data_IF_357239290189
#
_entry.id   IF_357239290189
#
_cell.length_a   1.000
_cell.length_b   1.000
_cell.length_c   1.000
_cell.angle_alpha   90.00
_cell.angle_beta   90.00
_cell.angle_gamma   90.00
#
_symmetry.space_group_name_H-M   'P 1'
#
loop_
_entity.id
_entity.type
_entity.pdbx_description
1 polymer ?
#
# COMPACT_ATOMS: atom_id res chain seq x y z
N UNK A 1 7.78 -3.83 -16.20
CA UNK A 1 6.98 -5.16 -15.63
C UNK A 1 6.88 -5.98 -16.75
N UNK A 2 6.58 -5.94 -18.18
CA UNK A 2 6.37 -6.50 -19.45
C UNK A 2 7.51 -7.02 -19.98
N UNK A 3 8.66 -6.51 -19.76
CA UNK A 3 9.92 -7.09 -19.80
C UNK A 3 10.70 -7.92 -18.75
N UNK A 4 10.40 -8.14 -17.61
CA UNK A 4 10.12 -8.97 -17.35
C UNK A 4 9.76 -10.21 -17.27
N UNK A 5 8.61 -10.21 -17.21
CA UNK A 5 7.56 -11.47 -18.07
C UNK A 5 7.98 -12.19 -19.23
N UNK A 6 8.37 -11.71 -20.18
CA UNK A 6 9.59 -12.11 -21.47
C UNK A 6 10.70 -12.49 -20.96
N UNK A 7 11.57 -11.88 -19.98
CA UNK A 7 12.45 -12.55 -19.93
C UNK A 7 12.53 -14.03 -18.74
N UNK A 8 11.65 -13.88 -17.54
CA UNK A 8 11.66 -15.10 -17.20
C UNK A 8 11.36 -16.19 -17.53
N UNK A 9 10.87 -16.41 -18.59
CA UNK A 9 10.64 -17.95 -19.44
C UNK A 9 11.73 -18.23 -20.28
N UNK A 10 12.35 -17.07 -20.90
CA UNK A 10 13.84 -16.93 -21.39
C UNK A 10 14.64 -17.40 -20.52
N UNK A 11 14.95 -16.96 -19.71
CA UNK A 11 16.06 -16.91 -19.15
C UNK A 11 15.92 -18.31 -18.04
N UNK A 12 15.12 -18.62 -17.66
CA UNK A 12 14.73 -19.42 -16.98
C UNK A 12 14.94 -21.04 -17.49
N UNK A 13 14.01 -21.40 -18.80
CA UNK A 13 13.59 -22.59 -19.16
C UNK A 13 14.27 -22.46 -20.59
N UNK A 14 14.70 -21.35 -21.32
CA UNK A 14 15.22 -21.72 -22.73
C UNK A 14 16.59 -21.53 -22.52
N UNK A 15 17.59 -20.79 -21.62
CA UNK A 15 19.12 -20.82 -20.76
C UNK A 15 19.55 -21.72 -20.01
N UNK A 16 18.53 -22.49 -19.38
CA UNK A 16 18.43 -22.95 -18.26
C UNK A 16 18.62 -23.04 -17.21
N UNK A 17 18.84 -21.32 -16.66
CA UNK A 17 19.63 -20.94 -15.64
C UNK A 17 18.70 -20.64 -14.41
N UNK A 18 17.59 -21.58 -13.98
CA UNK A 18 17.03 -21.73 -12.92
C UNK A 18 16.60 -20.33 -12.24
N UNK A 19 16.74 -20.01 -10.76
CA UNK A 19 16.43 -19.51 -10.30
C UNK A 19 17.86 -18.20 -10.34
N UNK A 20 18.94 -18.48 -11.10
CA UNK A 20 19.66 -17.41 -11.55
C UNK A 20 19.09 -16.78 -12.30
N UNK A 21 18.46 -17.33 -13.62
CA UNK A 21 17.67 -16.48 -14.71
C UNK A 21 16.52 -15.88 -14.33
N UNK A 22 15.34 -15.50 -13.05
CA UNK A 22 14.54 -14.85 -12.16
C UNK A 22 15.52 -14.06 -11.99
N UNK A 23 16.53 -14.18 -11.58
CA UNK A 23 17.00 -12.59 -10.49
C UNK A 23 17.93 -11.72 -12.07
N UNK A 24 18.53 -12.46 -12.76
CA UNK A 24 18.88 -11.63 -14.01
C UNK A 24 17.44 -10.80 -14.64
N UNK A 25 16.59 -12.12 -15.10
CA UNK A 25 15.35 -11.41 -15.83
C UNK A 25 15.11 -9.92 -15.09
N UNK A 26 14.79 -9.94 -14.05
CA UNK A 26 14.49 -8.49 -12.50
C UNK A 26 15.33 -7.75 -12.98
N UNK A 27 16.87 -8.19 -12.53
CA UNK A 27 18.03 -7.15 -12.80
C UNK A 27 18.00 -6.07 -14.27
N UNK A 28 17.79 -7.29 -15.22
CA UNK A 28 17.79 -6.34 -16.47
C UNK A 28 16.72 -5.49 -16.81
N UNK A 29 15.55 -6.01 -16.50
CA UNK A 29 14.23 -5.16 -16.34
C UNK A 29 14.21 -3.75 -15.88
N UNK A 30 15.36 -3.93 -14.36
CA UNK A 30 15.09 -2.43 -13.71
C UNK A 30 16.26 -2.13 -14.25
N UNK A 31 17.20 -2.47 -14.75
CA UNK A 31 17.60 -1.40 -15.12
C UNK A 31 17.74 -0.72 -16.43
N UNK A 32 17.17 -1.55 -17.45
CA UNK A 32 16.16 -0.82 -18.78
C UNK A 32 15.00 0.33 -18.08
N UNK A 33 14.10 0.01 -16.81
CA UNK A 33 13.48 1.28 -16.84
C UNK A 33 14.02 2.39 -16.34
N UNK A 34 14.71 2.01 -15.49
CA UNK A 34 15.88 3.31 -14.98
C UNK A 34 16.47 3.95 -16.36
N UNK A 35 16.86 3.28 -17.11
CA UNK A 35 17.41 4.08 -18.48
C UNK A 35 16.53 4.45 -19.14
N UNK A 36 15.16 4.00 -19.50
CA UNK A 36 13.64 4.73 -20.34
C UNK A 36 13.21 6.06 -18.91
N UNK A 37 13.10 5.63 -17.87
CA UNK A 37 12.80 6.65 -17.07
C UNK A 37 14.02 8.23 -17.01
N UNK A 38 15.27 7.95 -17.37
CA UNK A 38 16.14 8.41 -17.39
C UNK A 38 16.03 9.31 -18.68
N UNK A 39 15.96 8.87 -20.08
CA UNK A 39 15.81 9.65 -21.27
C UNK A 39 14.36 10.10 -20.93
N UNK A 40 13.38 9.87 -20.69
CA UNK A 40 11.92 10.39 -20.42
C UNK A 40 12.31 11.82 -19.06
N UNK A 41 13.08 11.44 -18.71
CA UNK A 41 13.21 12.76 -17.57
C UNK A 41 14.27 14.06 -18.03
N UNK A 42 15.15 13.82 -19.14
CA UNK A 42 15.82 14.51 -19.83
C UNK A 42 15.37 14.75 -20.77
N UNK A 43 14.32 14.51 -21.51
CA UNK A 43 13.29 14.68 -22.89
C UNK A 43 12.06 15.60 -22.50
N UNK A 44 10.85 15.13 -21.48
CA UNK A 44 9.67 15.26 -21.18
C UNK A 44 9.45 16.34 -19.80
N UNK A 45 10.24 16.09 -18.98
CA UNK A 45 10.36 16.31 -17.34
C UNK A 45 10.36 18.00 -16.98
N UNK A 46 9.36 18.48 -16.68
CA UNK A 46 9.15 19.83 -16.02
C UNK A 46 10.59 20.08 -15.28
N UNK A 47 11.02 19.32 -14.21
CA UNK A 47 11.82 19.44 -13.45
C UNK A 47 13.21 18.25 -14.03
N UNK A 48 14.30 18.80 -14.58
CA UNK A 48 15.50 18.17 -14.90
C UNK A 48 16.16 17.62 -13.68
N UNK A 49 16.60 16.56 -13.60
CA UNK A 49 17.83 16.13 -12.65
C UNK A 49 19.16 16.32 -13.61
N UNK A 50 19.90 16.73 -12.54
CA UNK A 50 21.32 17.39 -13.08
C UNK A 50 21.89 16.88 -12.27
N UNK A 51 23.08 16.20 -12.17
CA UNK A 51 24.39 15.75 -11.39
C UNK A 51 25.18 16.84 -10.78
N UNK A 52 25.11 17.52 -11.96
CA UNK A 52 26.28 18.85 -11.78
C UNK A 52 25.64 20.05 -11.02
N UNK A 53 24.30 19.93 -9.91
CA UNK A 53 23.80 21.09 -9.76
C UNK A 53 23.30 20.04 -7.93
N UNK A 54 24.59 18.62 -8.02
CA UNK A 54 24.13 18.17 -6.76
C UNK A 54 24.70 19.13 -5.43
N UNK A 55 23.62 19.26 -4.66
CA UNK A 55 24.40 20.44 -4.16
C UNK A 55 23.95 18.96 -2.03
N UNK A 56 24.59 18.65 -1.27
CA UNK A 56 24.99 18.04 -0.34
C UNK A 56 24.89 18.90 1.01
N UNK A 57 23.44 19.99 1.15
CA UNK A 57 23.24 20.32 2.15
C UNK A 57 22.19 19.80 2.96
N UNK A 58 22.62 19.42 4.36
CA UNK A 58 21.49 18.53 5.61
C UNK A 58 20.20 18.98 5.40
N UNK A 59 20.14 19.92 5.23
CA UNK A 59 18.68 21.08 5.47
C UNK A 59 17.93 20.18 4.06
N UNK A 60 18.48 19.55 2.60
CA UNK A 60 17.87 18.13 1.47
C UNK A 60 17.44 17.82 2.43
N UNK A 61 18.44 16.61 2.49
CA UNK A 61 18.63 16.16 3.10
C UNK A 61 17.37 15.34 4.55
N UNK A 62 17.34 16.27 5.25
CA UNK A 62 15.84 16.05 5.87
C UNK A 62 14.63 15.83 5.73
N UNK A 63 14.22 16.86 4.30
CA UNK A 63 13.48 17.25 3.46
C UNK A 63 12.87 15.84 3.16
N UNK A 64 13.45 15.25 2.36
CA UNK A 64 14.07 13.75 1.41
C UNK A 64 13.26 12.72 2.74
N UNK A 65 14.09 12.86 3.66
CA UNK A 65 14.02 11.61 4.98
C UNK A 65 12.35 11.93 5.34
N UNK A 66 12.02 13.36 5.98
CA UNK A 66 10.87 13.40 6.57
C UNK A 66 9.88 12.67 5.38
N UNK A 67 9.56 13.43 4.08
CA UNK A 67 9.03 13.23 3.20
C UNK A 67 8.96 11.77 2.55
N UNK A 68 9.71 11.22 2.80
CA UNK A 68 10.22 9.68 2.28
C UNK A 68 9.80 8.72 3.68
N UNK A 69 9.39 8.84 5.25
CA UNK A 69 9.28 8.38 6.31
C UNK A 69 7.55 7.63 6.40
N UNK A 70 6.62 8.33 5.42
CA UNK A 70 5.39 7.84 5.57
C UNK A 70 5.59 6.74 4.72
N UNK A 71 6.42 6.62 3.67
CA UNK A 71 6.50 4.73 2.89
C UNK A 71 7.25 4.43 3.36
N UNK A 72 8.33 4.40 4.31
CA UNK A 72 9.20 3.85 4.94
C UNK A 72 8.13 3.08 6.07
N UNK A 73 7.28 3.67 6.42
CA UNK A 73 6.58 3.38 7.74
C UNK A 73 5.65 2.13 7.04
N UNK A 74 4.76 2.50 5.84
CA UNK A 74 3.86 1.92 5.20
C UNK A 74 4.72 -0.22 5.15
N UNK A 75 5.87 0.34 4.48
CA UNK A 75 6.79 -0.91 3.56
C UNK A 75 7.10 -2.21 5.08
N UNK A 76 7.99 -1.11 5.65
CA UNK A 76 8.84 -1.66 6.92
C UNK A 76 7.80 -1.98 7.93
N UNK A 77 6.74 -1.31 8.43
CA UNK A 77 6.15 -1.98 9.41
C UNK A 77 5.24 -3.33 8.92
N UNK A 78 4.52 -2.99 7.43
CA UNK A 78 4.09 -4.02 6.89
C UNK A 78 4.86 -5.56 7.01
N UNK A 79 6.28 -5.36 6.47
CA UNK A 79 6.88 -6.40 6.55
C UNK A 79 6.84 -7.35 8.12
N UNK A 80 7.13 -6.47 8.85
CA UNK A 80 6.91 -6.86 10.52
C UNK A 80 5.22 -7.60 11.20
N UNK A 81 4.84 -7.10 10.27
CA UNK A 81 3.30 -7.44 10.68
C UNK A 81 3.10 -8.84 9.89
N UNK A 82 3.53 -8.82 8.94
CA UNK A 82 3.17 -9.99 7.90
C UNK A 82 4.19 -10.89 8.73
N UNK A 83 5.19 -11.32 9.36
CA UNK A 83 6.32 -12.28 9.87
C UNK A 83 5.33 -12.53 11.12
N UNK A 84 4.76 -11.53 12.00
CA UNK A 84 3.68 -11.40 13.39
C UNK A 84 3.09 -12.59 13.08
N UNK A 85 2.17 -12.04 11.63
CA UNK A 85 0.75 -13.03 11.74
C UNK A 85 1.15 -14.27 11.19
N UNK A 86 2.25 -14.30 10.22
CA UNK A 86 2.46 -15.81 10.01
C UNK A 86 3.27 -16.83 11.21
N UNK A 87 3.71 -15.94 12.47
CA UNK A 87 4.09 -16.73 13.84
C UNK A 87 2.56 -17.07 14.65
N UNK A 88 1.65 -15.90 14.31
CA UNK A 88 0.60 -16.24 15.30
C UNK A 88 -0.33 -17.62 14.79
N UNK A 89 -0.56 -17.42 12.73
CA UNK A 89 -0.91 -18.54 12.57
C UNK A 89 -0.01 -19.99 12.83
N UNK A 90 0.90 -20.34 12.92
CA UNK A 90 1.67 -21.48 13.37
C UNK A 90 1.66 -21.61 14.56
N UNK A 91 1.34 -20.49 15.85
CA UNK A 91 0.65 -21.00 17.30
C UNK A 91 -0.08 -21.49 17.66
N UNK A 92 -1.09 -20.81 16.79
CA UNK A 92 -2.91 -20.72 17.58
C UNK A 92 -3.18 -22.04 16.12
N UNK A 93 -2.66 -22.10 15.35
CA UNK A 93 -3.13 -23.48 14.20
C UNK A 93 -3.47 -24.80 14.56
N UNK A 94 -2.34 -24.99 16.00
CA UNK A 94 -2.37 -26.62 16.62
C UNK A 94 -2.27 -27.11 15.59
N UNK A 95 -3.11 -28.53 15.33
CA UNK A 95 -2.57 -29.43 14.12
C UNK A 95 -2.63 -29.20 12.83
N UNK A 96 -3.80 -27.84 12.60
CA UNK A 96 -3.33 -27.26 11.19
C UNK A 96 -2.65 -26.03 11.16
N UNK A 97 -1.47 -26.17 12.65
CA UNK A 97 -0.47 -24.84 11.57
C UNK A 97 -0.17 -25.01 10.25
N UNK A 98 0.68 -25.98 9.82
CA UNK A 98 1.33 -25.36 8.59
C UNK A 98 0.00 -24.50 7.14
N UNK A 99 -1.00 -25.87 7.26
CA UNK A 99 -2.17 -25.27 6.46
C UNK A 99 -2.71 -23.15 6.76
N UNK A 100 -2.88 -23.10 8.41
CA UNK A 100 -2.79 -22.10 8.72
C UNK A 100 -2.09 -20.58 7.91
N UNK A 101 -0.48 -21.14 8.09
CA UNK A 101 0.58 -20.33 7.40
C UNK A 101 0.63 -20.26 5.95
N UNK A 102 -0.07 -21.43 5.96
CA UNK A 102 -0.15 -21.47 3.90
C UNK A 102 -1.04 -20.66 3.35
N UNK A 103 -2.72 -20.72 4.42
CA UNK A 103 -3.20 -20.10 4.11
C UNK A 103 -3.57 -18.37 3.95
N UNK A 104 -3.13 -18.05 5.29
CA UNK A 104 -2.55 -16.51 5.34
C UNK A 104 -1.51 -16.22 4.77
N UNK A 105 -0.85 -16.94 4.62
CA UNK A 105 0.10 -16.85 2.60
C UNK A 105 -0.62 -16.61 1.28
N UNK A 106 -1.30 -16.89 1.37
CA UNK A 106 -2.35 -17.01 0.22
C UNK A 106 -2.68 -15.66 0.26
N UNK A 107 -3.46 -15.73 1.39
CA UNK A 107 -4.50 -14.22 1.37
C UNK A 107 -3.83 -12.89 1.62
N UNK A 108 -2.72 -12.99 1.92
CA UNK A 108 -1.38 -11.56 1.97
C UNK A 108 -1.00 -11.70 0.64
N UNK A 109 -1.03 -12.79 -0.27
CA UNK A 109 -0.58 -12.63 -1.68
C UNK A 109 -1.68 -12.05 -2.23
N UNK A 110 -3.03 -12.30 -2.39
CA UNK A 110 -3.97 -11.72 -2.78
C UNK A 110 -5.02 -10.46 -2.07
N UNK A 111 -4.57 -9.88 -1.14
CA UNK A 111 -4.34 -8.79 -0.65
C UNK A 111 -3.15 -7.94 -1.18
N UNK A 112 -1.85 -8.41 -0.95
CA UNK A 112 -1.05 -7.44 -1.37
C UNK A 112 -1.30 -6.82 -3.34
N UNK A 113 -1.70 -8.01 -4.14
CA UNK A 113 -2.18 -7.54 -5.43
C UNK A 113 -2.99 -6.46 -5.38
N UNK A 114 -4.50 -6.75 -4.70
CA UNK A 114 -5.34 -5.50 -4.68
C UNK A 114 -4.74 -3.95 -4.11
N UNK A 115 -4.18 -4.36 -2.97
CA UNK A 115 -3.20 -3.38 -2.32
C UNK A 115 -2.18 -2.66 -3.14
N UNK A 116 -1.72 -3.38 -3.98
CA UNK A 116 -0.65 -2.81 -5.06
C UNK A 116 -1.38 -1.33 -6.43
N UNK A 117 -2.69 -2.73 -6.55
CA UNK A 117 -3.59 -2.04 -7.70
C UNK A 117 -3.64 -0.45 -6.80
N UNK A 118 -4.39 -0.54 -5.74
CA UNK A 118 -4.73 0.88 -5.07
C UNK A 118 -4.05 1.90 -5.10
N UNK A 119 -2.75 1.04 -4.48
CA UNK A 119 -1.07 2.15 -4.49
C UNK A 119 -1.21 2.88 -5.58
N UNK A 120 -1.28 1.85 -6.66
CA UNK A 120 -0.78 2.57 -8.38
C UNK A 120 -2.01 3.69 -8.79
N UNK A 121 -3.11 3.32 -7.97
CA UNK A 121 -4.56 4.29 -8.67
C UNK A 121 -4.26 5.94 -7.60
N UNK A 122 -3.81 5.54 -6.27
CA UNK A 122 -3.59 6.57 -5.42
C UNK A 122 -2.06 7.62 -6.06
N UNK A 123 -1.25 6.66 -6.37
CA UNK A 123 0.19 7.31 -7.54
C UNK A 123 -0.55 8.40 -8.46
N UNK A 124 -1.53 8.11 -9.45
CA UNK A 124 -1.87 8.83 -9.98
C UNK A 124 -2.62 10.30 -9.70
N UNK A 125 -3.35 10.00 -8.46
CA UNK A 125 -3.63 11.48 -7.92
C UNK A 125 -2.92 12.12 -7.65
N UNK A 126 -1.64 11.80 -6.52
CA UNK A 126 -0.69 12.60 -6.31
C UNK A 126 0.30 13.87 -7.04
N UNK A 127 0.00 14.03 -8.57
CA UNK A 127 0.62 14.72 -9.17
C UNK A 127 -0.59 15.78 -9.63
N UNK A 128 -1.85 15.70 -9.27
CA UNK A 128 -3.07 16.22 -9.81
C UNK A 128 -3.33 16.66 -8.32
N UNK A 129 -3.07 16.34 -7.19
CA UNK A 129 -3.47 17.23 -5.93
C UNK A 129 -2.49 17.92 -5.30
N UNK A 130 -1.30 17.67 -5.81
CA UNK A 130 0.23 18.31 -5.83
C UNK A 130 -0.08 19.63 -6.31
N UNK A 131 -0.29 19.76 -8.21
CA UNK A 131 -0.37 20.82 -8.60
C UNK A 131 -1.01 21.66 -8.57
N UNK A 132 -2.54 20.98 -8.13
CA UNK A 132 -3.66 21.76 -7.49
C UNK A 132 -3.53 22.81 -6.10
N UNK A 133 -3.06 22.08 -5.31
CA UNK A 133 -2.96 22.48 -3.67
C UNK A 133 -1.30 23.43 -3.97
N UNK A 134 -0.38 23.51 -4.92
CA UNK A 134 0.66 24.03 -5.27
C UNK A 134 -0.12 25.67 -5.85
N UNK A 135 -0.90 25.20 -6.81
CA UNK A 135 -1.48 26.90 -7.45
C UNK A 135 -2.56 27.01 -6.78
N UNK A 136 -3.05 26.93 -5.13
CA UNK A 136 -4.06 27.36 -4.54
C UNK A 136 -5.47 26.85 -4.69
N UNK A 137 -5.64 26.20 -5.51
CA UNK A 137 -6.42 25.67 -6.00
C UNK A 137 -7.18 24.76 -5.04
N UNK A 138 -7.52 24.79 -3.90
CA UNK A 138 -8.29 23.75 -3.13
C UNK A 138 -8.97 22.93 -3.26
N UNK A 139 -10.32 23.92 -3.50
CA UNK A 139 -11.48 23.37 -3.83
C UNK A 139 -11.28 22.22 -5.53
N UNK A 140 -10.42 22.53 -5.87
CA UNK A 140 -9.67 21.06 -7.19
C UNK A 140 -9.30 20.13 -6.34
N UNK A 141 -8.46 20.76 -4.98
CA UNK A 141 -7.69 18.99 -4.49
C UNK A 141 -9.13 18.12 -4.06
N UNK A 142 -10.09 18.81 -2.99
CA UNK A 142 -11.34 18.46 -2.57
C UNK A 142 -11.84 17.85 -3.06
N UNK A 143 -12.14 18.65 -4.73
CA UNK A 143 -12.89 17.47 -5.71
C UNK A 143 -12.31 16.17 -6.07
N UNK A 144 -10.92 16.25 -6.33
CA UNK A 144 -10.59 15.07 -7.27
C UNK A 144 -9.80 14.46 -6.21
N UNK A 145 -10.41 14.58 -4.40
CA UNK A 145 -10.09 13.44 -3.40
C UNK A 145 -11.17 12.99 -3.88
N UNK A 146 -12.65 13.41 -3.71
CA UNK A 146 -13.68 12.85 -4.21
C UNK A 146 -13.95 11.81 -4.76
N UNK A 147 -13.68 12.46 -5.84
CA UNK A 147 -13.81 11.52 -7.11
C UNK A 147 -13.02 9.96 -7.07
N UNK A 148 -11.68 10.25 -6.60
CA UNK A 148 -10.84 9.14 -6.32
C UNK A 148 -11.38 8.21 -5.57
N UNK A 149 -11.98 8.86 -4.21
CA UNK A 149 -12.40 8.16 -3.30
C UNK A 149 -13.64 7.03 -3.77
N UNK A 150 -14.71 7.83 -4.59
CA UNK A 150 -16.30 7.49 -5.30
C UNK A 150 -16.07 6.17 -5.93
N UNK A 151 -14.63 6.71 -6.96
CA UNK A 151 -14.04 5.72 -8.35
C UNK A 151 -13.49 4.44 -7.63
N UNK A 152 -12.41 4.73 -6.64
CA UNK A 152 -11.75 3.41 -5.50
C UNK A 152 -12.95 2.81 -5.01
N UNK A 153 -13.61 3.36 -4.51
CA UNK A 153 -14.67 2.36 -3.93
C UNK A 153 -15.20 1.59 -4.30
N UNK A 154 -15.85 2.36 -5.64
CA UNK A 154 -16.54 1.26 -6.48
C UNK A 154 -16.14 -0.19 -7.28
N UNK A 155 -14.90 0.87 -7.60
CA UNK A 155 -13.98 -0.44 -8.21
C UNK A 155 -13.68 -1.52 -7.20
N UNK A 156 -13.08 -1.01 -6.18
CA UNK A 156 -12.66 -2.25 -4.85
C UNK A 156 -13.73 -2.87 -4.37
N UNK A 157 -15.04 -2.22 -4.47
CA UNK A 157 -16.16 -3.22 -3.97
C UNK A 157 -16.84 -4.04 -5.24
N UNK A 158 -16.61 -3.88 -6.45
CA UNK A 158 -16.66 -4.96 -7.14
C UNK A 158 -15.93 -5.77 -7.10
N UNK A 159 -14.07 -5.20 -7.02
CA UNK A 159 -13.39 -6.28 -6.74
C UNK A 159 -13.58 -7.44 -5.52
N UNK A 160 -13.82 -7.12 -4.14
CA UNK A 160 -14.11 -7.96 -3.00
C UNK A 160 -15.71 -8.36 -3.55
N UNK A 161 -16.83 -8.09 -3.89
CA UNK A 161 -17.80 -9.18 -4.15
C UNK A 161 -17.59 -10.03 -4.69
N UNK A 162 -16.59 -9.24 -5.86
CA UNK A 162 -15.67 -10.91 -6.48
C UNK A 162 -15.24 -11.88 -5.87
N UNK A 163 -14.31 -11.09 -5.36
CA UNK A 163 -13.23 -12.06 -4.61
C UNK A 163 -13.99 -12.84 -3.27
N UNK A 164 -15.03 -12.32 -2.71
CA UNK A 164 -16.03 -13.01 -1.77
C UNK A 164 -16.71 -14.03 -2.33
N UNK A 165 -16.90 -14.14 -3.64
CA UNK A 165 -18.27 -15.06 -4.24
C UNK A 165 -17.34 -16.39 -4.64
N UNK A 166 -15.59 -16.00 -4.79
CA UNK A 166 -14.91 -16.88 -5.54
C UNK A 166 -13.80 -17.20 -4.90
N UNK A 167 -14.17 -16.97 -3.50
CA UNK A 167 -12.58 -17.57 -2.30
C UNK A 167 -12.28 -18.55 -2.30
N UNK A 168 -13.33 -19.76 -2.52
CA UNK A 168 -12.87 -20.90 -2.45
C UNK A 168 -11.95 -21.50 -3.15
N UNK A 169 -12.12 -20.75 -4.69
CA UNK A 169 -11.66 -21.46 -6.40
C UNK A 169 -10.56 -20.11 -6.17
N UNK A 170 -10.26 -18.88 -5.40
CA UNK A 170 -9.26 -18.25 -5.11
C UNK A 170 -8.19 -18.63 -4.89
N UNK A 171 -8.53 -19.40 -3.53
CA UNK A 171 -7.53 -19.98 -2.79
C UNK A 171 -6.70 -21.53 -3.04
N UNK A 172 -8.20 -22.08 -3.40
CA UNK A 172 -7.68 -23.24 -4.58
C UNK A 172 -6.52 -23.10 -5.86
N UNK A 173 -6.72 -22.36 -6.23
CA UNK A 173 -5.96 -21.76 -7.49
C UNK A 173 -4.06 -21.81 -7.01
N UNK A 174 -4.04 -21.18 -5.94
CA UNK A 174 -2.75 -21.34 -5.05
C UNK A 174 -1.97 -22.61 -4.26
N UNK A 175 -3.22 -23.06 -3.65
CA UNK A 175 -3.09 -24.65 -3.16
C UNK A 175 -4.19 -25.25 -2.40
N UNK A 176 -4.38 -26.40 -3.38
CA UNK A 176 -4.98 -27.48 -3.21
C UNK A 176 -5.61 -28.61 -2.00
N UNK A 177 -5.42 -27.80 -0.58
CA UNK A 177 -5.87 -28.32 0.02
C UNK A 177 -6.92 -28.22 1.21
N UNK A 178 -7.77 -29.32 1.73
CA UNK A 178 -8.72 -28.61 1.82
C UNK A 178 -8.83 -27.87 3.19
N UNK A 179 -8.04 -28.06 4.02
CA UNK A 179 -7.60 -27.35 5.66
C UNK A 179 -7.25 -25.90 5.33
N UNK A 180 -6.27 -25.76 3.91
CA UNK A 180 -5.65 -24.31 3.63
C UNK A 180 -6.53 -23.63 2.84
N UNK A 181 -7.98 -24.59 2.16
CA UNK A 181 -8.85 -23.73 1.53
C UNK A 181 -10.30 -23.45 2.54
N UNK A 182 -10.46 -24.09 3.56
CA UNK A 182 -11.53 -23.65 4.59
C UNK A 182 -11.00 -22.63 5.41
N UNK A 183 -9.64 -22.28 6.37
CA UNK A 183 -9.11 -21.39 6.90
C UNK A 183 -8.72 -19.56 5.82
N UNK A 184 -8.44 -20.62 4.66
CA UNK A 184 -8.38 -19.37 3.78
C UNK A 184 -9.45 -18.46 3.07
N UNK A 185 -10.68 -19.58 3.13
CA UNK A 185 -11.83 -18.97 2.60
C UNK A 185 -12.39 -17.88 3.88
N UNK A 186 -12.14 -18.48 4.91
CA UNK A 186 -13.03 -17.80 5.80
C UNK A 186 -12.22 -16.30 5.91
N UNK A 187 -10.65 -16.36 6.23
CA UNK A 187 -9.70 -14.99 6.16
C UNK A 187 -9.94 -14.27 5.12
N UNK A 188 -9.88 -14.84 3.55
CA UNK A 188 -10.20 -14.05 2.44
C UNK A 188 -11.27 -13.05 2.32
N UNK A 189 -12.63 -14.06 2.87
CA UNK A 189 -13.79 -13.05 2.82
C UNK A 189 -14.15 -12.21 4.02
N UNK A 190 -13.71 -12.61 5.49
CA UNK A 190 -13.11 -11.40 6.20
C UNK A 190 -12.30 -10.11 5.89
N UNK A 191 -11.24 -10.31 5.00
CA UNK A 191 -10.70 -8.98 4.22
C UNK A 191 -11.56 -8.79 3.71
N UNK A 192 -12.10 -8.89 2.68
CA UNK A 192 -12.81 -8.76 2.08
C UNK A 192 -14.02 -7.19 1.97
N UNK A 193 -14.29 -7.98 3.44
CA UNK A 193 -15.46 -6.78 3.93
C UNK A 193 -14.71 -5.21 4.52
N UNK A 194 -13.53 -5.80 4.66
CA UNK A 194 -12.73 -4.55 4.80
C UNK A 194 -11.90 -3.66 4.23
N UNK A 195 -12.14 -3.90 3.07
CA UNK A 195 -11.02 -4.04 2.25
C UNK A 195 -11.15 -2.61 1.14
N UNK A 196 -12.78 -2.32 0.83
CA UNK A 196 -13.19 -0.81 0.94
C UNK A 196 -13.03 0.40 1.48
N UNK A 197 -12.67 0.06 3.06
CA UNK A 197 -11.92 0.88 3.80
C UNK A 197 -10.44 1.61 3.64
N UNK A 198 -9.79 0.40 3.09
CA UNK A 198 -8.45 0.83 2.63
C UNK A 198 -8.58 1.94 1.62
N UNK A 199 -9.52 1.89 0.72
CA UNK A 199 -9.18 2.96 -0.37
C UNK A 199 -9.15 4.35 0.53
N UNK A 200 -9.84 4.68 1.33
CA UNK A 200 -9.74 5.76 2.11
C UNK A 200 -8.84 6.30 2.83
N UNK A 201 -8.03 5.13 3.61
CA UNK A 201 -6.65 4.89 4.51
C UNK A 201 -5.54 5.24 3.75
N UNK A 202 -5.55 4.61 2.02
CA UNK A 202 -4.22 5.04 1.25
C UNK A 202 -4.15 6.25 0.53
N UNK A 203 -5.40 6.97 0.38
CA UNK A 203 -5.76 8.30 -0.14
C UNK A 203 -5.92 9.30 0.63
N UNK A 204 -5.73 8.98 1.64
CA UNK A 204 -5.66 10.21 2.68
C UNK A 204 -4.30 10.05 3.25
N UNK A 205 -3.49 8.86 3.17
CA UNK A 205 -2.30 9.05 3.31
C UNK A 205 -1.53 9.75 2.29
N UNK A 206 -1.52 9.40 1.05
CA UNK A 206 -1.21 10.30 0.37
C UNK A 206 -1.63 11.52 -0.38
N UNK A 207 -3.05 12.26 0.15
CA UNK A 207 -3.33 13.47 -0.09
C UNK A 207 -2.49 13.90 1.39
N UNK A 208 -2.41 13.39 2.38
CA UNK A 208 -1.20 13.83 3.63
C UNK A 208 0.27 14.36 3.16
N UNK A 209 0.76 13.27 2.67
CA UNK A 209 1.96 13.89 2.21
C UNK A 209 1.96 14.50 1.09
N UNK A 210 0.89 14.68 0.25
CA UNK A 210 1.59 15.54 -0.93
C UNK A 210 1.27 17.18 -0.70
N UNK A 211 0.69 17.51 0.53
CA UNK A 211 0.23 18.52 0.86
C UNK A 211 1.27 18.80 2.26
N UNK A 212 2.27 18.05 2.36
CA UNK A 212 3.22 18.47 3.36
C UNK A 212 3.34 17.76 5.04
N UNK A 213 2.09 17.55 5.34
CA UNK A 213 1.71 17.08 6.37
C UNK A 213 2.23 15.35 6.98
N UNK A 214 3.54 15.54 6.91
CA UNK A 214 4.56 14.32 6.91
C UNK A 214 4.65 13.42 8.04
N UNK A 215 4.19 13.93 9.42
CA UNK A 215 3.94 13.14 10.44
C UNK A 215 2.86 12.59 10.24
N UNK A 216 1.56 13.05 9.98
CA UNK A 216 -0.01 12.79 10.07
C UNK A 216 0.04 11.95 9.14
N UNK A 217 0.91 12.15 7.74
CA UNK A 217 0.76 11.08 6.56
C UNK A 217 1.06 9.65 7.31
N UNK A 218 2.31 9.77 8.13
CA UNK A 218 3.40 8.94 8.92
C UNK A 218 2.44 7.72 9.79
N UNK A 219 1.52 8.69 10.59
CA UNK A 219 1.02 8.10 12.14
C UNK A 219 -0.42 7.31 11.00
N UNK A 220 -1.21 7.97 10.01
CA UNK A 220 -2.25 7.24 8.79
C UNK A 220 -1.19 6.12 7.95
N UNK A 221 0.11 5.94 7.73
CA UNK A 221 0.32 4.52 7.12
C UNK A 221 0.98 3.81 8.26
N UNK A 222 1.54 4.43 9.53
CA UNK A 222 1.81 3.07 10.12
C UNK A 222 0.67 2.31 10.83
N UNK A 223 -0.54 2.98 11.24
CA UNK A 223 -1.82 2.85 12.40
C UNK A 223 -2.11 1.68 11.62
N UNK A 224 -2.22 1.09 10.38
CA UNK A 224 -2.93 -0.07 9.74
C UNK A 224 -2.58 -1.11 9.66
N UNK A 225 -0.63 -1.09 9.83
CA UNK A 225 0.39 -2.24 9.92
C UNK A 225 0.58 -2.72 11.13
N UNK A 226 0.95 -1.28 11.61
CA UNK A 226 1.79 -1.66 12.88
C UNK A 226 1.19 -1.22 14.26
N UNK A 227 0.43 0.29 14.41
CA UNK A 227 -0.23 0.66 15.50
C UNK A 227 -1.28 0.14 16.18
N UNK A 228 -2.20 -0.40 15.24
CA UNK A 228 -3.10 -1.63 15.36
C UNK A 228 -3.17 -2.83 15.09
N UNK A 229 -2.15 -3.68 14.03
CA UNK A 229 -2.65 -5.14 13.51
C UNK A 229 -1.60 -5.56 14.64
N UNK A 230 -0.51 -4.90 14.96
CA UNK A 230 0.66 -5.84 15.99
C UNK A 230 -0.34 -5.73 17.07
N UNK A 231 -0.79 -5.43 17.59
CA UNK A 231 -1.28 -5.43 19.41
C UNK A 231 -2.23 -5.93 18.62
N UNK A 232 -3.32 -6.22 17.95
CA UNK A 232 -4.65 -7.15 17.59
C UNK A 232 -4.37 -8.12 17.16
N UNK A 233 -2.75 -8.60 16.73
CA UNK A 233 -1.98 -9.54 16.44
C UNK A 233 -2.00 -10.56 17.31
N UNK A 234 -1.47 -10.10 18.79
CA UNK A 234 -1.36 -10.66 20.03
C UNK A 234 -2.92 -11.04 21.03
N UNK A 235 -3.37 -9.66 20.55
CA UNK A 235 -4.76 -9.66 21.54
C UNK A 235 -5.95 -10.80 20.96
N UNK A 236 -5.85 -10.56 19.60
CA UNK A 236 -7.42 -11.13 19.01
C UNK A 236 -7.36 -13.11 18.91
N UNK A 237 -5.77 -13.36 18.65
CA UNK A 237 -6.05 -14.91 18.95
C UNK A 237 -5.29 -15.85 20.37
N UNK A 238 -5.47 -14.60 21.08
CA UNK A 238 -5.68 -15.11 22.69
C UNK A 238 -7.00 -15.25 22.84
N UNK A 239 -8.07 -14.59 22.67
CA UNK A 239 -8.99 -14.63 23.17
C UNK A 239 -9.93 -15.57 21.76
N UNK A 240 -10.09 -15.71 20.85
CA UNK A 240 -10.62 -16.68 19.90
C UNK A 240 -9.67 -17.61 18.86
N UNK A 241 -8.58 -17.49 19.40
CA UNK A 241 -8.02 -18.84 18.82
C UNK A 241 -7.13 -18.54 17.09
N UNK A 242 -7.14 -19.54 16.43
CA UNK A 242 -6.78 -18.89 14.78
C UNK A 242 -7.87 -18.66 14.25
N UNK A 243 -9.21 -18.13 14.32
CA UNK A 243 -10.21 -17.42 14.10
C UNK A 243 -10.27 -16.02 14.29
N UNK A 244 -9.68 -15.54 15.20
CA UNK A 244 -8.20 -14.60 16.03
C UNK A 244 -7.11 -13.78 15.48
N UNK A 245 -6.51 -14.44 14.62
CA UNK A 245 -5.58 -14.40 13.29
C UNK A 245 -6.22 -14.29 11.95
N UNK A 246 -7.43 -14.93 11.85
CA UNK A 246 -8.33 -14.82 10.48
C UNK A 246 -8.99 -13.35 10.80
N UNK A 247 -9.25 -12.52 12.02
CA UNK A 247 -10.14 -11.12 11.81
C UNK A 247 -8.85 -10.10 12.30
N UNK A 248 -7.61 -10.36 12.29
CA UNK A 248 -6.38 -9.74 12.97
C UNK A 248 -6.51 -8.41 11.90
N UNK A 249 -5.91 -8.80 10.52
CA UNK A 249 -6.41 -7.99 9.83
C UNK A 249 -7.33 -7.06 9.24
N UNK A 250 -8.88 -7.79 9.42
CA UNK A 250 -10.03 -6.68 9.26
C UNK A 250 -10.25 -5.96 10.56
N UNK A 251 -9.69 -6.34 11.48
CA UNK A 251 -9.66 -5.71 13.02
C UNK A 251 -8.72 -4.34 13.03
N UNK A 252 -7.72 -4.60 12.84
CA UNK A 252 -6.52 -3.86 12.11
C UNK A 252 -7.28 -2.36 11.35
N UNK A 253 -8.18 -2.79 10.74
CA UNK A 253 -8.18 -1.83 9.30
C UNK A 253 -9.43 -1.00 9.62
N UNK A 254 -10.43 -1.71 9.83
CA UNK A 254 -11.21 -0.70 11.22
C UNK A 254 -10.66 0.14 11.78
N UNK A 255 -9.93 -0.35 12.73
CA UNK A 255 -8.92 0.64 13.88
C UNK A 255 -8.11 1.83 12.88
N UNK A 256 -7.71 1.68 11.75
CA UNK A 256 -7.19 2.19 11.01
C UNK A 256 -7.81 3.16 10.02
N UNK A 257 -9.13 2.82 9.87
CA UNK A 257 -10.38 3.78 9.21
C UNK A 257 -10.78 4.67 10.20
N UNK A 258 -11.08 4.49 11.50
CA UNK A 258 -11.26 5.12 12.14
C UNK A 258 -10.46 6.29 12.94
N UNK A 259 -9.42 6.50 12.90
CA UNK A 259 -7.84 6.90 13.33
C UNK A 259 -7.74 8.07 11.80
N UNK A 260 -7.97 7.29 10.71
CA UNK A 260 -7.75 8.19 9.20
C UNK A 260 -9.02 9.20 9.19
N UNK A 261 -10.18 8.79 9.21
CA UNK A 261 -11.55 9.13 8.71
C UNK A 261 -11.15 10.69 9.38
N UNK A 262 -11.36 10.84 10.26
CA UNK A 262 -11.37 11.94 11.28
C UNK A 262 -10.54 13.38 10.74
N UNK A 263 -8.93 12.58 10.59
CA UNK A 263 -8.03 13.67 10.06
C UNK A 263 -7.88 13.97 8.60
N UNK A 264 -8.85 13.04 7.80
CA UNK A 264 -8.88 12.96 6.47
C UNK A 264 -9.80 13.95 5.93
N UNK A 265 -10.99 14.08 7.27
CA UNK A 265 -11.94 15.18 6.85
C UNK A 265 -11.97 16.47 7.71
N UNK A 266 -11.03 16.76 8.98
CA UNK A 266 -10.58 17.48 9.18
C UNK A 266 -9.77 18.34 8.41
N UNK A 267 -8.70 17.66 7.13
CA UNK A 267 -7.89 18.85 6.11
C UNK A 267 -8.81 18.93 5.37
N UNK A 268 -9.85 18.01 4.55
CA UNK A 268 -10.77 18.44 3.82
C UNK A 268 -12.07 19.88 4.09
N UNK A 269 -11.96 19.88 5.17
CA UNK A 269 -13.00 21.03 5.74
C UNK A 269 -12.23 22.33 5.30
N UNK A 270 -10.15 22.40 5.80
CA UNK A 270 -9.57 23.37 5.64
C UNK A 270 -9.94 23.75 3.92
N UNK A 271 -10.33 22.95 3.04
CA UNK A 271 -10.30 23.15 1.53
C UNK A 271 -11.38 23.59 1.31
N UNK A 272 -13.13 24.08 2.31
CA UNK A 272 -13.98 24.64 1.58
C UNK A 272 -13.50 26.10 0.88
N UNK A 273 -12.99 27.06 1.48
CA UNK A 273 -12.77 28.04 0.76
C UNK A 273 -11.76 28.01 0.35
N UNK A 274 -11.33 28.81 -0.63
CA UNK A 274 -10.60 29.24 -1.33
C UNK A 274 -9.52 30.13 -1.31
N UNK A 275 -10.03 30.23 0.25
CA UNK A 275 -8.85 31.63 0.88
C UNK A 275 -7.55 31.31 0.60
N UNK A 276 -6.46 32.07 0.18
CA UNK A 276 -5.05 31.95 -0.14
C UNK A 276 -4.61 31.69 1.33
N UNK A 277 -3.88 30.53 0.90
CA UNK A 277 -3.03 29.80 2.23
C UNK A 277 -1.97 31.09 2.77
N UNK A 278 -2.34 31.17 3.71
CA UNK A 278 -0.56 32.25 4.45
C UNK A 278 0.20 31.52 3.74
N UNK A 279 1.24 32.04 3.08
CA UNK A 279 2.52 31.39 2.20
C UNK A 279 2.90 31.19 3.55
N UNK A 280 3.35 29.71 3.18
CA UNK A 280 4.90 29.17 4.37
C UNK A 280 5.65 29.79 4.41
N UNK A 281 5.94 31.01 4.86
CA UNK A 281 7.10 31.70 4.48
C UNK A 281 8.31 30.81 4.37
N UNK A 282 9.01 30.51 3.19
CA UNK A 282 9.92 30.15 3.13
C UNK A 282 10.95 31.08 3.44
N UNK A 283 11.14 31.14 4.84
CA UNK A 283 11.90 31.93 5.33
C UNK A 283 12.88 31.18 4.80
N UNK A 284 13.92 32.32 4.06
CA UNK A 284 15.51 31.81 3.69
C UNK A 284 16.44 32.36 5.17
N UNK A 285 17.02 31.95 5.73
CA UNK A 285 17.86 31.93 6.72
C UNK A 285 19.03 30.66 6.55
#
# INVERSE_FOLDING_TARGET
AVLNVVLDPVLIFGLKMGVAGAAWATSISQLVSFVVLLVLNRRRAAIKVRLSRFTPQPHYFYKIFTGGVPSLCRQGVGSIATVLLNLAAGNYGGAAADAAIAAMGVVNRISMFANSALIGFGQGFQPVCGTNYGAGKRTRVRQAFYFCIRLGCGAVAALSVLAFAFAPQLIQLFRDDADVVIIGTAALRAQCLTLVLTVWIILCTMLLQTIGMAWQASVVAAARQGLFLIPVVFILPNLLGLAGVEYAQPAADLLAFALALPMGLSVLKTFRSDAPTPAHTLREE
#
